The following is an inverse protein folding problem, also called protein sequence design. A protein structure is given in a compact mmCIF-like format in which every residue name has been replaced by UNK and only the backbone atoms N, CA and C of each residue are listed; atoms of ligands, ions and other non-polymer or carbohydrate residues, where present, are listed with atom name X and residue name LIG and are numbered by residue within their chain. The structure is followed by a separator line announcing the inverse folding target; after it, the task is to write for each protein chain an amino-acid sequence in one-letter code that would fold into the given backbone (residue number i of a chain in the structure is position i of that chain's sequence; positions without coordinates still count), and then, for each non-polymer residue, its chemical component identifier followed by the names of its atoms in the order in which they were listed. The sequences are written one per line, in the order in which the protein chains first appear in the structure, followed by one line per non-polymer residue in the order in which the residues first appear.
data_IF_430056193305
#
_entry.id   IF_430056193305
#
_cell.length_a   1.000
_cell.length_b   1.000
_cell.length_c   1.000
_cell.angle_alpha   90.00
_cell.angle_beta   90.00
_cell.angle_gamma   90.00
#
_symmetry.space_group_name_H-M   'P 1'
#
loop_
_entity.id
_entity.type
_entity.pdbx_description
1 polymer ?
#
# COMPACT_ATOMS: atom_id res chain seq x y z
N UNK A 1 -37.05 -17.54 10.19
CA UNK A 1 -36.41 -16.44 8.74
C UNK A 1 -35.31 -16.62 9.13
N UNK A 2 -34.45 -16.94 8.09
CA UNK A 2 -32.76 -16.36 8.56
C UNK A 2 -32.67 -15.47 9.07
N UNK A 3 -31.84 -14.57 9.99
CA UNK A 3 -31.44 -13.84 10.22
C UNK A 3 -30.44 -13.07 8.70
N UNK A 4 -30.70 -12.01 8.20
CA UNK A 4 -29.48 -11.51 7.11
C UNK A 4 -28.69 -10.83 7.08
N UNK A 5 -28.79 -10.67 8.55
CA UNK A 5 -27.66 -9.24 8.91
C UNK A 5 -26.57 -9.45 9.26
N UNK A 6 -25.31 -9.00 8.98
CA UNK A 6 -24.02 -9.16 9.58
C UNK A 6 -24.06 -8.93 10.41
N UNK A 7 -23.29 -9.58 12.23
CA UNK A 7 -23.19 -9.19 13.22
C UNK A 7 -22.62 -7.79 13.32
N UNK A 8 -23.12 -7.00 14.42
CA UNK A 8 -22.04 -5.40 14.63
C UNK A 8 -20.18 -5.57 14.44
N UNK A 9 -19.98 -6.79 15.07
CA UNK A 9 -18.58 -6.89 15.66
C UNK A 9 -17.77 -7.27 14.27
N UNK A 10 -18.37 -7.82 13.46
CA UNK A 10 -17.64 -8.27 12.08
C UNK A 10 -18.10 -7.67 11.03
N UNK A 11 -19.24 -6.26 11.18
CA UNK A 11 -19.26 -5.02 10.77
C UNK A 11 -18.06 -4.24 11.12
N UNK A 12 -17.36 -3.91 12.39
CA UNK A 12 -16.34 -3.39 12.34
C UNK A 12 -15.28 -3.73 12.14
N UNK A 13 -14.89 -5.39 12.22
CA UNK A 13 -13.72 -5.42 11.76
C UNK A 13 -13.49 -5.27 10.08
N UNK A 14 -14.63 -5.61 8.98
CA UNK A 14 -14.45 -5.12 8.27
C UNK A 14 -14.12 -3.67 7.95
N UNK A 15 -14.81 -2.78 8.72
CA UNK A 15 -14.59 -1.22 8.51
C UNK A 15 -13.40 -1.17 8.68
N UNK A 16 -12.71 -1.66 9.55
CA UNK A 16 -10.93 -1.59 10.35
C UNK A 16 -10.10 -1.86 9.02
N UNK A 17 -10.66 -2.48 8.07
CA UNK A 17 -9.81 -3.04 6.49
C UNK A 17 -10.23 -1.62 5.14
N UNK A 18 -11.08 -0.61 5.75
CA UNK A 18 -10.89 0.06 4.66
C UNK A 18 -10.21 1.04 4.70
N UNK A 19 -9.78 1.84 3.18
CA UNK A 19 -8.99 3.19 3.65
C UNK A 19 -9.99 4.56 3.99
N UNK A 20 -8.68 4.94 5.30
CA UNK A 20 -9.47 6.14 5.95
C UNK A 20 -10.50 7.07 5.27
N UNK A 21 -10.39 7.31 4.12
CA UNK A 21 -11.00 8.07 2.81
C UNK A 21 -12.73 7.43 2.99
N UNK A 22 -12.55 6.02 2.73
CA UNK A 22 -14.06 5.41 2.74
C UNK A 22 -14.91 5.51 3.85
N UNK A 23 -14.29 5.39 4.99
CA UNK A 23 -14.38 5.47 6.33
C UNK A 23 -15.08 6.23 6.82
N UNK A 24 -14.47 7.97 6.24
CA UNK A 24 -15.17 9.22 6.69
C UNK A 24 -16.57 9.36 6.18
N UNK A 25 -16.43 9.11 5.23
CA UNK A 25 -18.32 8.53 4.26
C UNK A 25 -18.93 7.84 4.68
N UNK A 26 -18.65 6.87 5.58
CA UNK A 26 -19.31 5.62 6.46
C UNK A 26 -20.11 6.21 7.96
N UNK A 27 -18.98 7.54 8.12
CA UNK A 27 -19.72 8.72 9.38
C UNK A 27 -21.02 8.66 9.25
N UNK A 28 -21.95 8.75 7.77
CA UNK A 28 -23.09 9.29 6.77
C UNK A 28 -23.96 8.12 7.04
N UNK A 29 -23.61 7.06 7.20
CA UNK A 29 -24.47 5.83 6.82
C UNK A 29 -25.75 5.82 8.22
N UNK A 30 -24.93 5.84 9.24
CA UNK A 30 -25.95 5.78 10.48
C UNK A 30 -25.26 6.02 11.66
N UNK A 31 -25.84 6.25 12.99
CA UNK A 31 -25.07 6.47 14.16
C UNK A 31 -24.48 5.69 14.95
N UNK A 32 -24.68 4.39 14.68
CA UNK A 32 -23.98 3.39 15.38
C UNK A 32 -22.43 3.54 14.45
N UNK A 33 -22.44 3.60 13.10
CA UNK A 33 -21.60 3.56 12.43
C UNK A 33 -20.25 4.85 12.64
N UNK A 34 -20.81 6.17 13.30
CA UNK A 34 -20.53 7.51 13.11
C UNK A 34 -19.46 7.03 14.76
N UNK A 35 -20.43 6.49 15.62
CA UNK A 35 -19.93 6.30 16.92
C UNK A 35 -18.78 5.65 16.91
N UNK A 36 -18.65 4.29 16.43
CA UNK A 36 -17.80 3.56 16.10
C UNK A 36 -16.63 3.86 15.46
N UNK A 37 -16.37 4.77 14.10
CA UNK A 37 -15.74 5.56 13.32
C UNK A 37 -14.81 6.51 14.65
N UNK A 38 -15.50 7.08 15.38
CA UNK A 38 -15.20 8.27 15.63
C UNK A 38 -14.21 7.80 17.35
N UNK A 39 -14.62 6.25 17.90
CA UNK A 39 -14.32 6.20 18.98
C UNK A 39 -12.87 6.17 19.07
N UNK A 40 -12.17 6.47 20.19
CA UNK A 40 -11.16 5.80 20.54
C UNK A 40 -10.31 4.70 19.97
N UNK A 41 -10.94 3.31 20.70
CA UNK A 41 -10.14 2.38 20.36
C UNK A 41 -10.72 1.72 18.72
N UNK A 42 -11.95 2.19 18.43
CA UNK A 42 -11.31 1.93 17.12
C UNK A 42 -10.15 2.66 16.35
N UNK A 43 -9.94 3.69 16.39
CA UNK A 43 -9.12 4.22 15.64
C UNK A 43 -7.72 4.01 15.53
N UNK A 44 -7.24 3.35 17.02
CA UNK A 44 -6.08 2.88 17.39
C UNK A 44 -6.30 1.40 16.77
N UNK A 45 -7.36 0.66 16.88
CA UNK A 45 -7.21 -0.36 16.31
C UNK A 45 -7.87 -0.82 14.60
N UNK A 46 -7.70 0.92 13.89
CA UNK A 46 -7.64 0.91 12.75
C UNK A 46 -6.38 0.60 11.95
N UNK A 47 -5.73 -0.15 11.51
CA UNK A 47 -4.61 -0.41 10.76
C UNK A 47 -4.75 0.81 9.69
N UNK A 48 -3.95 1.75 9.79
CA UNK A 48 -3.23 2.90 8.72
C UNK A 48 -2.93 1.69 7.91
N UNK A 49 -3.11 1.37 6.67
CA UNK A 49 -2.47 0.42 5.64
C UNK A 49 -0.80 0.75 5.69
N UNK A 50 -0.31 0.79 6.06
CA UNK A 50 1.26 1.29 6.08
C UNK A 50 1.77 1.98 4.24
N UNK A 51 2.15 2.90 4.82
CA UNK A 51 2.61 3.82 3.39
C UNK A 51 3.60 2.76 3.07
N UNK A 52 3.54 2.11 1.61
CA UNK A 52 4.79 1.08 0.98
C UNK A 52 5.69 2.21 0.67
N UNK A 53 7.19 2.07 0.40
CA UNK A 53 8.12 2.70 -0.13
C UNK A 53 8.27 1.54 -1.07
N UNK A 54 8.47 2.66 -2.50
CA UNK A 54 9.28 1.73 -3.30
C UNK A 54 10.31 2.09 -3.83
N UNK A 55 11.56 0.89 -3.45
CA UNK A 55 12.86 1.39 -3.75
C UNK A 55 13.66 0.36 -5.07
N UNK A 56 14.61 1.44 -5.74
CA UNK A 56 15.03 0.93 -6.77
C UNK A 56 16.69 0.79 -6.34
N UNK A 57 17.14 -0.42 -6.50
CA UNK A 57 18.60 -0.11 -6.26
C UNK A 57 19.66 -1.23 -6.99
N UNK A 58 20.67 -0.78 -7.10
CA UNK A 58 21.85 -1.52 -7.80
C UNK A 58 22.60 -2.65 -6.89
N UNK A 59 22.67 -3.71 -6.50
CA UNK A 59 23.56 -5.09 -5.69
C UNK A 59 24.58 -5.61 -6.72
N UNK A 60 25.61 -5.69 -5.73
CA UNK A 60 26.77 -6.98 -6.55
C UNK A 60 26.19 -7.94 -6.73
N UNK A 61 25.50 -8.52 -7.63
CA UNK A 61 25.10 -10.09 -8.10
C UNK A 61 25.86 -11.02 -7.61
N UNK A 62 25.64 -12.23 -8.06
CA UNK A 62 26.95 -13.75 -7.85
C UNK A 62 28.01 -13.42 -8.86
N UNK A 63 27.21 -13.02 -9.94
CA UNK A 63 28.76 -13.46 -11.05
C UNK A 63 29.32 -11.85 -11.06
N UNK A 64 29.46 -11.07 -9.93
CA UNK A 64 29.96 -10.06 -9.98
C UNK A 64 29.27 -8.79 -11.30
N UNK A 65 28.21 -9.05 -11.39
CA UNK A 65 27.13 -7.98 -12.34
C UNK A 65 26.44 -7.36 -11.50
N UNK A 66 26.58 -5.40 -12.12
CA UNK A 66 25.58 -5.06 -10.92
C UNK A 66 24.04 -5.84 -11.35
N UNK A 67 23.06 -5.96 -10.11
CA UNK A 67 22.09 -6.49 -10.39
C UNK A 67 20.80 -5.71 -9.62
N UNK A 68 19.94 -5.32 -10.60
CA UNK A 68 19.14 -4.12 -9.92
C UNK A 68 17.88 -4.69 -9.52
N UNK A 69 17.94 -4.41 -7.99
CA UNK A 69 16.54 -4.61 -7.21
C UNK A 69 15.12 -3.89 -7.49
N UNK A 70 14.53 -4.42 -6.83
CA UNK A 70 13.32 -3.71 -7.38
C UNK A 70 12.73 -4.32 -5.64
N UNK A 71 12.06 -3.51 -4.40
CA UNK A 71 11.39 -3.55 -3.41
C UNK A 71 10.28 -2.81 -2.30
N UNK A 72 9.37 -3.51 -2.17
CA UNK A 72 8.79 -2.37 -1.48
C UNK A 72 8.86 -2.59 0.65
N UNK A 73 8.99 -1.75 0.77
CA UNK A 73 9.48 -1.70 2.56
C UNK A 73 8.15 -1.07 3.06
N UNK A 74 8.03 -1.24 4.14
CA UNK A 74 6.72 -0.62 5.01
C UNK A 74 7.14 0.92 5.80
N UNK A 75 6.87 2.19 5.59
CA UNK A 75 6.86 2.78 5.88
C UNK A 75 6.93 3.56 7.24
N UNK A 76 7.17 2.65 7.91
CA UNK A 76 7.37 2.70 9.46
C UNK A 76 8.84 2.83 10.53
N UNK A 77 8.80 2.68 11.66
CA UNK A 77 9.94 2.62 12.31
C UNK A 77 10.93 1.27 11.54
N UNK A 78 9.90 0.54 11.82
CA UNK A 78 10.70 -0.96 11.48
C UNK A 78 11.56 -0.75 9.71
N UNK A 79 11.47 -0.09 9.49
CA UNK A 79 12.04 0.36 7.62
C UNK A 79 13.07 -0.85 7.05
N UNK A 80 14.08 -1.22 8.22
CA UNK A 80 14.90 -2.11 7.65
C UNK A 80 14.47 -3.40 7.40
N UNK A 81 13.55 -3.87 8.57
CA UNK A 81 13.09 -5.21 8.34
C UNK A 81 12.11 -5.72 7.86
N UNK A 82 11.25 -5.07 7.19
CA UNK A 82 10.73 -5.43 6.29
C UNK A 82 10.12 -5.44 4.81
N UNK A 83 11.37 -5.92 4.22
CA UNK A 83 11.47 -5.98 2.94
C UNK A 83 10.99 -7.31 1.86
N UNK A 84 9.97 -6.75 1.22
CA UNK A 84 9.50 -7.58 0.14
C UNK A 84 9.72 -7.60 -0.87
N UNK A 85 10.34 -8.18 -2.19
CA UNK A 85 10.54 -8.24 -3.20
C UNK A 85 9.51 -7.91 -4.20
N UNK A 86 9.49 -7.10 -4.82
CA UNK A 86 8.79 -7.08 -6.05
C UNK A 86 8.57 -7.11 -7.53
N UNK A 87 7.33 -7.66 -8.02
CA UNK A 87 7.55 -8.58 -9.27
C UNK A 87 7.14 -7.48 -10.47
N UNK A 88 8.27 -6.79 -10.80
CA UNK A 88 8.02 -6.06 -12.19
C UNK A 88 7.62 -6.40 -13.61
N UNK A 89 6.84 -5.62 -14.08
CA UNK A 89 5.71 -5.69 -15.15
C UNK A 89 7.52 -5.76 -16.32
N UNK A 90 7.71 -6.83 -17.18
CA UNK A 90 8.27 -6.93 -18.56
C UNK A 90 8.71 -5.62 -18.85
N UNK A 91 7.69 -4.52 -19.32
CA UNK A 91 7.79 -3.49 -19.69
C UNK A 91 8.61 -2.65 -18.91
N UNK A 92 8.48 -2.16 -17.99
CA UNK A 92 9.83 -1.95 -17.06
C UNK A 92 11.04 -2.35 -17.22
N UNK A 93 11.43 -3.76 -16.74
CA UNK A 93 12.85 -4.20 -17.27
C UNK A 93 13.16 -3.95 -18.80
N UNK A 94 12.41 -3.56 -19.39
CA UNK A 94 13.06 -2.74 -20.94
C UNK A 94 13.32 -1.81 -21.31
N UNK A 95 13.04 -1.01 -20.17
CA UNK A 95 13.58 0.54 -19.91
C UNK A 95 15.18 0.58 -19.42
N UNK A 96 15.97 0.69 -20.43
CA UNK A 96 17.66 0.88 -19.92
C UNK A 96 17.94 1.62 -18.84
N UNK A 97 17.40 2.82 -18.42
CA UNK A 97 17.60 3.22 -17.44
C UNK A 97 16.11 4.27 -17.12
N UNK A 98 15.06 3.46 -16.23
CA UNK A 98 13.54 4.40 -15.86
C UNK A 98 13.61 5.29 -14.84
N UNK A 99 13.87 6.45 -15.47
CA UNK A 99 13.74 7.86 -14.54
C UNK A 99 12.07 7.89 -14.32
N UNK A 100 12.03 8.04 -12.52
CA UNK A 100 10.58 7.73 -12.10
C UNK A 100 10.19 9.61 -12.58
N UNK A 101 9.22 9.75 -13.37
CA UNK A 101 8.92 10.99 -13.76
C UNK A 101 7.52 11.39 -12.49
N UNK A 102 6.73 10.77 -12.49
CA UNK A 102 5.65 11.06 -11.03
C UNK A 102 4.72 9.79 -10.34
N UNK A 103 4.26 10.00 -9.75
CA UNK A 103 3.17 8.69 -8.91
C UNK A 103 1.98 9.34 -8.83
N UNK A 104 0.74 8.57 -8.83
CA UNK A 104 -0.73 9.03 -8.99
C UNK A 104 -1.37 7.64 -8.31
N UNK A 105 -2.20 7.90 -7.19
CA UNK A 105 -2.79 6.33 -6.80
C UNK A 105 -2.24 5.47 -6.56
N UNK A 106 -1.31 5.41 -6.92
CA UNK A 106 -0.40 3.89 -6.60
C UNK A 106 0.22 3.58 -7.84
N UNK A 107 -0.10 4.31 -9.03
CA UNK A 107 0.54 4.30 -10.35
C UNK A 107 2.16 4.95 -10.46
N UNK A 108 2.85 4.51 -10.96
CA UNK A 108 3.99 4.91 -11.16
C UNK A 108 4.37 5.85 -12.61
N UNK A 109 4.54 6.89 -13.09
CA UNK A 109 5.06 7.17 -14.51
C UNK A 109 6.63 6.91 -14.67
N UNK A 110 6.86 6.21 -15.60
CA UNK A 110 8.78 5.19 -16.00
C UNK A 110 8.72 6.35 -17.40
N UNK A 111 9.74 7.27 -17.30
CA UNK A 111 10.22 7.82 -18.59
C UNK A 111 11.80 6.94 -19.13
N UNK A 112 12.08 6.53 -19.88
CA UNK A 112 13.70 6.37 -20.36
C UNK A 112 14.57 7.34 -20.71
N UNK A 113 15.44 7.87 -20.14
CA UNK A 113 16.49 8.74 -20.56
C UNK A 113 17.53 8.16 -21.28
N UNK A 114 17.20 7.08 -21.85
CA UNK A 114 17.85 6.40 -23.56
C UNK A 114 16.70 6.65 -24.29
N UNK A 115 17.37 7.53 -25.46
CA UNK A 115 17.16 7.09 -26.95
C UNK A 115 18.36 6.80 -27.61
N UNK A 116 18.28 5.67 -28.18
CA UNK A 116 18.99 5.61 -29.65
C UNK A 116 19.62 6.59 -30.10
#
# INVERSE_FOLDING_TARGET
MADRYIPFEIQAEIMKRLPVKILIRFTSVSKPWNSLIRSSKFIRDCHAIPHRLLIRYFSQGVNNLMEEKYVSIVDDDSFHKQKLPMIIPMSVKRIYSPMIVCSSHGLFCFHDSFSP
#
